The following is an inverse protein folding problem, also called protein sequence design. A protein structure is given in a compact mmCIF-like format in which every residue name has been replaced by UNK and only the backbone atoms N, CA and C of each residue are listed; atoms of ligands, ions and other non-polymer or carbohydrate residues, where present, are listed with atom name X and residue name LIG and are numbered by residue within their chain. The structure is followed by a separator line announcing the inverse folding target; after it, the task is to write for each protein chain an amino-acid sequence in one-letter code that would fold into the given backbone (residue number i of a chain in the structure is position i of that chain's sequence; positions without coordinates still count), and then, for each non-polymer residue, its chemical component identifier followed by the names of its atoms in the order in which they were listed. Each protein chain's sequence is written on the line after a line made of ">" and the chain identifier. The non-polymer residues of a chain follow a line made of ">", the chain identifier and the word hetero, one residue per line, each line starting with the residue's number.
data_IF_167726888279
#
_entry.id   IF_167726888279
#
_cell.length_a   1.000
_cell.length_b   1.000
_cell.length_c   1.000
_cell.angle_alpha   90.00
_cell.angle_beta   90.00
_cell.angle_gamma   90.00
#
_symmetry.space_group_name_H-M   'P 1'
#
loop_
_entity.id
_entity.type
_entity.pdbx_description
1 polymer ?
#
# COMPACT_ATOMS: atom_id res chain seq x y z
N UNK A 1 -16.02 26.61 -7.58
CA UNK A 1 -16.73 25.11 -6.82
C UNK A 1 -17.14 24.53 -7.61
N UNK A 2 -17.61 23.01 -7.18
CA UNK A 2 -17.56 21.78 -8.09
C UNK A 2 -16.82 20.97 -8.44
N UNK A 3 -15.81 20.59 -8.41
CA UNK A 3 -14.68 19.74 -9.30
C UNK A 3 -13.31 18.81 -8.44
N UNK A 4 -13.84 18.84 -6.97
CA UNK A 4 -13.16 17.84 -6.15
C UNK A 4 -14.04 17.62 -5.12
N UNK A 5 -15.01 16.54 -5.40
CA UNK A 5 -16.33 15.40 -5.00
C UNK A 5 -16.12 14.15 -5.20
N UNK A 6 -15.67 13.33 -5.32
CA UNK A 6 -15.35 11.99 -6.37
C UNK A 6 -14.10 11.46 -6.47
N UNK A 7 -13.12 11.74 -5.48
CA UNK A 7 -12.23 10.41 -5.24
C UNK A 7 -12.80 9.50 -4.28
N UNK A 8 -13.39 8.50 -4.74
CA UNK A 8 -13.51 7.37 -3.90
C UNK A 8 -12.41 6.83 -3.68
N UNK A 9 -11.96 6.97 -2.76
CA UNK A 9 -10.95 6.00 -2.62
C UNK A 9 -11.21 4.25 -2.98
N UNK A 10 -10.51 3.78 -3.52
CA UNK A 10 -10.45 2.25 -4.01
C UNK A 10 -9.78 1.31 -2.77
N UNK A 11 -10.65 1.29 -1.53
CA UNK A 11 -10.30 -0.07 -0.68
C UNK A 11 -11.70 -1.04 -1.65
N UNK A 12 -11.37 -2.04 -1.80
CA UNK A 12 -12.38 -3.19 -2.04
C UNK A 12 -13.62 -2.41 -1.09
N UNK A 13 -14.01 -2.28 -1.08
CA UNK A 13 -15.44 -1.34 -0.31
C UNK A 13 -16.91 -1.83 -0.22
N UNK A 14 -16.30 -3.32 -0.47
CA UNK A 14 -17.74 -4.34 -0.73
C UNK A 14 -18.46 -4.60 0.36
N UNK A 15 -17.27 -4.58 1.79
CA UNK A 15 -17.95 -4.52 3.46
C UNK A 15 -18.26 -3.37 3.30
N UNK A 16 -19.77 -3.00 3.78
CA UNK A 16 -19.64 -1.99 4.28
C UNK A 16 -20.91 -2.46 5.49
N UNK A 17 -21.47 -2.10 6.38
CA UNK A 17 -22.10 -2.12 7.95
C UNK A 17 -22.97 -3.12 7.31
N UNK A 18 -23.65 -3.18 6.07
CA UNK A 18 -24.84 -4.12 6.08
C UNK A 18 -24.13 -5.63 5.66
N UNK A 19 -23.08 -5.70 5.95
CA UNK A 19 -22.31 -7.48 5.97
C UNK A 19 -22.66 -7.98 7.45
N UNK A 20 -23.25 -8.95 7.38
CA UNK A 20 -23.28 -9.46 8.65
C UNK A 20 -22.32 -10.59 9.06
N UNK A 21 -21.77 -9.85 10.13
CA UNK A 21 -20.15 -11.21 11.02
C UNK A 21 -20.90 -12.46 11.38
N UNK A 22 -21.87 -12.51 11.50
CA UNK A 22 -22.45 -14.02 11.60
C UNK A 22 -23.47 -14.43 10.79
N UNK A 23 -24.07 -15.18 10.46
CA UNK A 23 -25.23 -16.14 9.44
C UNK A 23 -26.40 -15.53 10.41
N UNK A 24 -26.63 -15.21 11.83
CA UNK A 24 -28.01 -15.23 12.01
C UNK A 24 -27.79 -13.62 12.43
N UNK A 25 -26.88 -12.52 11.65
CA UNK A 25 -27.57 -11.34 12.51
C UNK A 25 -27.82 -11.08 10.59
N UNK A 26 -28.14 -9.27 11.40
CA UNK A 26 -28.61 -8.79 9.53
C UNK A 26 -27.95 -7.46 9.28
N UNK A 27 -26.90 -7.51 10.20
CA UNK A 27 -25.83 -6.19 10.02
C UNK A 27 -24.69 -6.61 10.60
N UNK A 28 -23.32 -6.12 10.05
CA UNK A 28 -22.22 -6.09 11.10
C UNK A 28 -22.07 -5.43 11.80
N UNK A 29 -21.64 -5.76 13.27
CA UNK A 29 -22.01 -5.04 14.86
C UNK A 29 -20.62 -4.36 15.26
N UNK A 30 -20.36 -3.19 15.79
CA UNK A 30 -18.95 -2.66 16.40
C UNK A 30 -18.33 -2.35 15.48
N UNK A 31 -18.53 -1.65 14.41
CA UNK A 31 -18.02 -1.71 13.88
C UNK A 31 -16.83 -2.65 12.96
N UNK A 32 -17.09 -3.65 13.23
CA UNK A 32 -16.22 -4.65 12.32
C UNK A 32 -15.98 -4.92 11.03
N UNK A 33 -16.83 -4.65 10.22
CA UNK A 33 -16.96 -4.35 9.05
C UNK A 33 -15.60 -3.85 8.48
N UNK A 34 -15.27 -2.65 9.23
CA UNK A 34 -13.97 -1.79 9.02
C UNK A 34 -12.39 -1.97 9.78
N UNK A 35 -13.10 -2.07 10.90
CA UNK A 35 -11.84 -2.95 11.52
C UNK A 35 -11.45 -3.95 11.54
N UNK A 36 -11.85 -5.03 11.22
CA UNK A 36 -11.53 -6.38 10.40
C UNK A 36 -11.52 -7.10 8.85
N UNK A 37 -12.94 -5.96 9.05
CA UNK A 37 -13.17 -6.70 7.49
C UNK A 37 -12.79 -6.39 6.07
N UNK A 38 -12.18 -4.95 6.27
CA UNK A 38 -11.47 -4.17 5.06
C UNK A 38 -10.01 -4.80 4.97
N UNK A 39 -9.08 -5.31 6.29
CA UNK A 39 -7.85 -6.07 5.68
C UNK A 39 -7.99 -7.13 5.22
N UNK A 40 -9.45 -8.15 5.97
CA UNK A 40 -9.70 -9.16 5.29
C UNK A 40 -9.66 -9.53 3.36
N UNK A 41 -10.91 -8.05 3.09
CA UNK A 41 -11.89 -8.08 1.82
C UNK A 41 -10.13 -7.84 0.99
N UNK A 42 -9.07 -7.05 1.76
CA UNK A 42 -7.44 -6.64 1.21
C UNK A 42 -6.62 -8.54 0.89
N UNK A 43 -6.83 -8.91 2.10
CA UNK A 43 -5.79 -10.18 1.99
C UNK A 43 -6.78 -11.28 1.03
N UNK A 44 -7.95 -11.20 1.00
CA UNK A 44 -8.73 -11.95 -0.18
C UNK A 44 -8.62 -11.45 -1.30
N UNK A 45 -8.80 -10.81 -1.88
CA UNK A 45 -8.31 -9.69 -3.32
C UNK A 45 -6.76 -10.44 -3.62
N UNK A 46 -6.16 -10.42 -2.62
CA UNK A 46 -4.81 -10.75 -3.08
C UNK A 46 -4.11 -12.01 -3.15
N UNK A 47 -4.89 -12.63 -2.66
CA UNK A 47 -5.63 -14.45 -2.44
C UNK A 47 -5.60 -14.84 -3.86
N UNK A 48 -6.81 -14.54 -4.53
CA UNK A 48 -7.53 -14.17 -5.50
C UNK A 48 -6.60 -13.86 -6.68
N UNK A 49 -6.06 -12.72 -6.32
CA UNK A 49 -4.95 -12.60 -7.83
C UNK A 49 -3.84 -13.34 -7.54
N UNK A 50 -3.40 -13.73 -6.78
CA UNK A 50 -2.19 -15.12 -6.94
C UNK A 50 -2.47 -16.12 -7.21
N UNK A 51 -3.62 -16.87 -6.97
CA UNK A 51 -4.25 -18.00 -7.96
C UNK A 51 -4.89 -17.82 -9.32
N UNK A 52 -4.92 -16.45 -9.53
CA UNK A 52 -5.31 -16.31 -10.94
C UNK A 52 -4.03 -16.06 -11.78
N UNK A 53 -2.91 -16.13 -11.61
CA UNK A 53 -1.46 -16.19 -11.92
C UNK A 53 -1.49 -14.72 -12.68
N UNK A 54 -1.81 -13.65 -12.17
CA UNK A 54 -1.79 -12.21 -11.61
C UNK A 54 -0.24 -11.72 -12.22
N UNK A 55 0.79 -11.62 -10.94
CA UNK A 55 1.90 -11.60 -11.49
C UNK A 55 2.43 -12.70 -12.86
N UNK A 56 2.74 -13.86 -12.90
CA UNK A 56 3.20 -14.36 -13.66
C UNK A 56 2.63 -13.53 -15.42
N UNK A 57 1.24 -13.31 -15.60
CA UNK A 57 0.57 -12.82 -16.90
C UNK A 57 1.22 -10.77 -16.56
N UNK A 58 1.27 -10.60 -15.47
CA UNK A 58 1.90 -9.04 -15.74
C UNK A 58 2.70 -8.85 -14.81
N UNK A 59 4.34 -9.57 -15.09
CA UNK A 59 5.36 -9.42 -14.37
C UNK A 59 5.77 -7.79 -14.22
N UNK A 60 5.95 -7.01 -15.09
CA UNK A 60 6.03 -5.61 -14.64
C UNK A 60 5.31 -4.52 -13.70
N UNK A 61 4.07 -5.46 -13.38
CA UNK A 61 3.13 -4.32 -13.13
C UNK A 61 3.40 -4.48 -11.02
N UNK A 62 3.15 -3.34 -10.60
CA UNK A 62 3.19 -3.41 -9.41
C UNK A 62 2.11 -2.96 -8.43
N UNK A 63 1.48 -3.58 -7.42
CA UNK A 63 0.71 -3.18 -7.18
C UNK A 63 0.60 -2.94 -5.30
N UNK A 64 0.22 -1.65 -4.65
CA UNK A 64 0.86 -1.80 -3.43
C UNK A 64 -0.43 -1.90 -2.33
N UNK A 65 -0.42 -2.71 -1.50
CA UNK A 65 -1.78 -2.83 -0.83
C UNK A 65 -1.71 -2.16 0.60
N UNK A 66 -2.63 -2.32 0.94
CA UNK A 66 -3.12 -1.15 2.37
C UNK A 66 -3.28 -1.60 3.35
N UNK A 67 -2.90 -1.05 4.58
CA UNK A 67 -2.59 -1.46 5.68
C UNK A 67 -1.43 -2.46 5.93
N UNK A 68 -0.65 -2.34 5.09
CA UNK A 68 0.78 -2.85 5.87
C UNK A 68 0.76 -4.71 4.88
N UNK A 69 0.11 -4.89 3.87
CA UNK A 69 -0.28 -5.97 3.53
C UNK A 69 -2.11 -6.64 4.29
N UNK A 70 -2.00 -6.37 4.68
CA UNK A 70 -3.46 -6.22 5.88
C UNK A 70 -2.72 -7.81 6.55
N UNK A 71 -3.84 -8.93 6.51
CA UNK A 71 -3.42 -9.88 7.68
C UNK A 71 -2.40 -11.04 6.21
N UNK A 72 -1.95 -10.72 5.55
CA UNK A 72 -0.91 -11.87 5.15
C UNK A 72 -0.06 -12.10 6.27
N UNK A 73 1.16 -10.00 6.33
CA UNK A 73 2.02 -10.66 7.06
C UNK A 73 1.64 -11.33 8.19
N UNK A 74 0.90 -11.11 9.15
CA UNK A 74 0.76 -11.01 10.39
C UNK A 74 0.63 -12.75 10.53
N UNK A 75 0.13 -13.36 9.44
CA UNK A 75 -0.27 -14.60 9.26
C UNK A 75 0.40 -15.33 8.59
N UNK A 76 1.39 -14.83 8.13
CA UNK A 76 2.42 -15.72 6.98
C UNK A 76 2.48 -16.85 7.52
N UNK A 77 3.02 -17.72 8.71
CA UNK A 77 3.12 -19.15 9.10
C UNK A 77 1.72 -20.06 8.90
N UNK A 78 0.83 -19.07 8.36
CA UNK A 78 -0.48 -19.98 8.20
C UNK A 78 -0.87 -19.85 7.42
N UNK A 79 -0.58 -18.82 6.60
CA UNK A 79 -0.96 -18.50 4.93
C UNK A 79 0.12 -19.53 4.19
N UNK A 80 1.13 -19.43 4.47
CA UNK A 80 2.15 -20.43 3.32
C UNK A 80 1.87 -21.63 4.01
N UNK A 81 2.08 -22.29 4.91
CA UNK A 81 1.63 -23.84 4.80
C UNK A 81 0.47 -24.59 4.66
N UNK A 82 -0.60 -23.68 4.79
CA UNK A 82 -2.18 -23.80 4.82
C UNK A 82 -2.21 -23.97 2.99
N UNK A 83 -1.45 -22.65 2.41
CA UNK A 83 -1.77 -22.76 0.98
C UNK A 83 -0.84 -23.83 0.49
N UNK A 84 0.46 -24.19 1.07
CA UNK A 84 0.97 -25.30 0.31
C UNK A 84 -0.25 -26.27 0.49
N UNK A 85 -0.83 -26.67 1.30
CA UNK A 85 -1.96 -27.69 1.67
C UNK A 85 -3.47 -27.25 0.43
N UNK A 86 -3.33 -25.97 -0.17
CA UNK A 86 -4.43 -25.93 -1.37
C UNK A 86 -5.18 -26.56 -2.00
N UNK A 87 -6.19 -27.24 -1.52
CA UNK A 87 -6.85 -28.51 -2.42
C UNK A 87 -7.27 -29.73 -1.45
N UNK A 88 -6.38 -30.08 -0.05
CA UNK A 88 -6.82 -31.22 0.37
C UNK A 88 -7.92 -31.38 1.36
N UNK A 89 -8.77 -30.02 1.59
CA UNK A 89 -9.54 -30.07 2.33
C UNK A 89 -10.76 -29.95 1.72
N UNK A 90 -11.12 -29.44 0.68
CA UNK A 90 -12.15 -29.02 -0.75
C UNK A 90 -11.95 -29.55 -2.22
N UNK A 91 -12.92 -30.00 -2.42
CA UNK A 91 -12.59 -31.36 -3.33
C UNK A 91 -13.81 -31.21 -4.46
N UNK A 92 -13.90 -29.95 -4.24
CA UNK A 92 -15.60 -29.61 -5.59
C UNK A 92 -14.51 -28.64 -6.47
N UNK A 93 -13.57 -28.50 -6.42
CA UNK A 93 -12.90 -27.75 -7.41
C UNK A 93 -11.09 -28.07 -7.67
N UNK A 94 -10.80 -28.31 -8.47
CA UNK A 94 -9.02 -28.71 -9.12
C UNK A 94 -8.03 -28.08 -8.42
N UNK A 95 -8.39 -27.75 -6.98
CA UNK A 95 -6.97 -26.56 -6.70
C UNK A 95 -5.95 -27.45 -6.43
N UNK A 96 -5.76 -28.56 -6.17
CA UNK A 96 -4.00 -29.43 -6.05
C UNK A 96 -3.67 -29.27 -7.82
N UNK A 97 -4.37 -29.30 -8.86
CA UNK A 97 -4.07 -28.94 -10.14
C UNK A 97 -3.38 -27.86 -10.29
N UNK A 98 -4.30 -26.58 -10.06
CA UNK A 98 -3.85 -25.27 -9.82
C UNK A 98 -2.54 -25.17 -9.26
N UNK A 99 -1.82 -25.68 -8.10
CA UNK A 99 -0.95 -25.63 -6.70
C UNK A 99 -0.05 -26.22 -8.03
N UNK A 100 -0.38 -27.26 -8.54
CA UNK A 100 0.83 -27.88 -9.13
C UNK A 100 1.38 -27.15 -10.12
N UNK A 101 0.13 -26.90 -11.28
CA UNK A 101 0.77 -26.10 -12.08
C UNK A 101 1.14 -24.12 -11.73
N UNK A 102 1.52 -24.09 -9.95
CA UNK A 102 1.96 -22.30 -10.22
C UNK A 102 3.60 -22.76 -10.03
N UNK A 103 4.47 -22.01 -10.90
CA UNK A 103 5.62 -21.72 -11.06
C UNK A 103 6.18 -21.89 -9.63
N UNK A 104 5.78 -20.81 -8.82
CA UNK A 104 6.26 -20.73 -7.59
C UNK A 104 5.44 -20.33 -6.36
N UNK A 105 5.86 -20.79 -5.31
CA UNK A 105 4.79 -21.13 -3.98
C UNK A 105 3.71 -19.95 -3.80
N UNK A 106 2.83 -19.99 -3.45
CA UNK A 106 1.45 -19.27 -3.31
C UNK A 106 2.00 -17.95 -2.43
N UNK A 107 3.25 -18.46 -1.17
CA UNK A 107 3.35 -17.29 -0.33
C UNK A 107 4.82 -16.32 -0.75
N UNK A 108 5.45 -16.95 -2.02
CA UNK A 108 6.37 -15.75 -2.50
C UNK A 108 5.75 -14.86 -3.75
N UNK A 109 4.70 -15.11 -4.38
CA UNK A 109 3.20 -14.43 -4.29
C UNK A 109 3.17 -13.05 -3.63
N UNK A 110 2.81 -13.70 -2.65
CA UNK A 110 2.33 -12.53 -1.80
C UNK A 110 3.56 -11.59 -1.87
N UNK A 111 4.99 -11.94 -0.99
CA UNK A 111 5.94 -11.13 -1.27
C UNK A 111 6.41 -10.33 -2.63
N UNK A 112 5.95 -10.20 -3.30
CA UNK A 112 5.61 -9.24 -4.80
C UNK A 112 4.93 -8.33 -5.01
N UNK A 113 3.65 -8.17 -3.66
CA UNK A 113 2.91 -6.92 -3.31
C UNK A 113 4.24 -6.12 -3.06
N UNK A 114 3.46 -4.24 -2.93
CA UNK A 114 4.18 -3.53 -2.29
C UNK A 114 3.22 -3.15 -1.05
N UNK A 115 3.62 -2.89 0.01
CA UNK A 115 2.26 -2.46 0.83
C UNK A 115 3.46 -1.01 1.10
N UNK A 116 1.85 -0.54 2.02
CA UNK A 116 1.60 0.91 2.90
C UNK A 116 1.63 1.08 4.46
N UNK A 117 2.37 2.07 4.84
CA UNK A 117 2.36 2.20 6.06
C UNK A 117 1.02 2.54 6.99
N UNK A 118 -0.28 2.63 5.91
CA UNK A 118 -1.49 3.13 6.73
C UNK A 118 -1.86 2.23 7.69
N UNK A 119 -1.16 2.12 8.81
CA UNK A 119 -1.82 1.56 10.29
C UNK A 119 -2.03 2.50 11.53
N UNK A 120 -2.49 3.40 11.35
CA UNK A 120 -2.75 4.68 12.27
C UNK A 120 -1.65 4.48 14.00
N UNK A 121 -0.78 4.27 13.26
CA UNK A 121 0.39 4.36 14.21
C UNK A 121 0.86 3.20 14.99
N UNK A 122 0.17 1.93 14.27
CA UNK A 122 0.84 1.08 15.30
C UNK A 122 2.30 0.25 14.13
N UNK A 123 2.89 1.02 15.58
CA UNK A 123 4.83 0.10 14.99
C UNK A 123 4.61 -1.65 15.46
N UNK A 124 4.52 -2.33 16.00
CA UNK A 124 4.36 -3.97 15.61
C UNK A 124 4.02 -4.39 13.84
N UNK A 125 2.84 -3.61 13.45
CA UNK A 125 2.76 -3.98 12.15
C UNK A 125 3.13 -3.41 10.99
N UNK A 126 4.05 -1.84 11.25
CA UNK A 126 4.61 -1.89 10.49
C UNK A 126 5.84 -2.42 10.39
N UNK A 127 6.66 -3.67 11.53
CA UNK A 127 7.47 -4.63 12.00
C UNK A 127 7.36 -5.43 10.90
N UNK A 128 6.11 -6.17 11.40
CA UNK A 128 5.26 -7.21 10.96
C UNK A 128 5.43 -7.32 9.12
N UNK A 129 4.99 -6.26 8.76
CA UNK A 129 5.23 -6.03 6.99
C UNK A 129 6.76 -5.81 7.10
N UNK A 130 7.31 -5.11 7.12
CA UNK A 130 8.80 -4.73 7.42
C UNK A 130 9.76 -6.44 7.15
N UNK A 131 9.42 -7.15 7.68
CA UNK A 131 9.66 -8.19 7.86
C UNK A 131 9.64 -9.15 7.20
N UNK A 132 8.06 -9.00 6.04
CA UNK A 132 7.49 -10.56 5.53
C UNK A 132 8.10 -9.80 4.05
N UNK A 133 7.76 -8.07 3.71
CA UNK A 133 8.21 -7.67 2.23
C UNK A 133 9.52 -7.44 2.32
N UNK A 134 10.30 -6.91 2.80
CA UNK A 134 10.95 -5.68 2.96
C UNK A 134 11.51 -5.06 2.63
N UNK A 135 12.26 -4.17 3.53
CA UNK A 135 11.93 -2.28 3.19
C UNK A 135 12.01 -1.90 1.59
N UNK A 136 12.29 -2.38 1.01
CA UNK A 136 12.48 -2.25 -0.50
C UNK A 136 10.94 -1.97 -1.37
N UNK A 137 10.12 -2.98 -0.70
CA UNK A 137 8.81 -3.17 -0.44
C UNK A 137 7.06 -2.31 -0.33
N UNK A 138 7.96 -1.22 0.98
CA UNK A 138 7.05 -0.64 1.92
C UNK A 138 7.10 1.02 1.92
N UNK A 139 6.19 1.29 1.38
CA UNK A 139 5.90 2.96 1.10
C UNK A 139 5.25 3.71 2.04
N UNK A 140 5.33 4.99 2.49
CA UNK A 140 4.98 5.78 3.21
C UNK A 140 3.53 6.36 2.99
N UNK A 141 2.49 6.03 3.40
CA UNK A 141 1.41 6.39 3.43
C UNK A 141 0.13 6.64 4.71
N UNK A 142 -0.60 7.86 5.31
CA UNK A 142 -1.78 7.79 6.22
C UNK A 142 -3.00 7.64 6.10
N UNK A 143 -3.42 7.09 5.31
CA UNK A 143 -4.65 7.25 4.91
C UNK A 143 -5.44 8.72 5.82
N UNK A 144 -5.11 9.61 5.20
CA UNK A 144 -5.57 11.23 5.68
C UNK A 144 -6.62 10.99 4.49
N UNK A 145 -8.01 11.28 4.94
CA UNK A 145 -8.47 11.90 6.11
C UNK A 145 -9.18 11.42 7.41
N UNK A 146 -8.97 9.73 7.23
CA UNK A 146 -9.78 9.07 7.97
C UNK A 146 -9.54 8.81 9.47
N UNK A 147 -8.67 9.72 10.34
CA UNK A 147 -8.33 9.80 11.36
C UNK A 147 -9.78 10.61 12.38
N UNK A 148 -9.54 10.46 13.38
CA UNK A 148 -10.56 10.80 14.33
C UNK A 148 -10.43 12.31 14.32
N UNK A 149 -9.33 12.88 14.00
CA UNK A 149 -9.10 14.43 14.03
C UNK A 149 -9.01 15.17 12.64
N UNK A 150 -9.69 14.35 11.39
CA UNK A 150 -9.71 14.51 10.10
C UNK A 150 -8.64 14.41 9.13
N UNK A 151 -7.36 14.24 9.39
CA UNK A 151 -6.02 13.49 8.87
C UNK A 151 -4.93 14.37 9.47
N UNK A 152 -4.95 15.17 10.71
CA UNK A 152 -3.52 15.34 11.49
C UNK A 152 -3.21 14.35 12.46
N UNK A 153 -4.09 13.46 12.81
CA UNK A 153 -3.22 12.29 13.90
C UNK A 153 -2.51 11.04 12.85
N UNK A 154 -3.36 10.77 12.18
CA UNK A 154 -1.68 9.53 11.35
C UNK A 154 -0.77 10.70 10.68
N UNK A 155 -1.23 11.39 10.42
CA UNK A 155 0.35 12.24 9.96
C UNK A 155 1.24 12.18 11.25
N UNK A 156 1.13 12.60 12.20
CA UNK A 156 1.83 12.37 13.35
C UNK A 156 2.13 10.55 13.91
N UNK A 157 1.15 9.91 13.99
CA UNK A 157 1.61 8.64 14.85
C UNK A 157 2.00 7.62 13.84
N UNK A 158 1.88 7.97 12.62
CA UNK A 158 2.69 7.05 11.33
C UNK A 158 3.98 7.39 11.57
N UNK A 159 4.49 8.60 11.25
CA UNK A 159 6.14 8.43 11.28
C UNK A 159 6.48 8.36 13.00
N UNK A 160 6.13 8.35 13.84
CA UNK A 160 6.14 8.46 15.81
C UNK A 160 6.61 7.03 15.70
N UNK A 161 5.82 5.58 14.62
CA UNK A 161 5.97 4.59 14.29
C UNK A 161 6.78 4.25 14.03
N UNK A 162 7.27 4.43 12.80
CA UNK A 162 7.97 4.36 11.86
C UNK A 162 9.77 4.65 12.44
N UNK A 163 9.52 5.99 13.31
CA UNK A 163 10.95 6.34 14.37
C UNK A 163 11.02 5.23 15.47
N UNK A 164 10.30 4.50 16.14
CA UNK A 164 10.48 4.04 16.84
C UNK A 164 10.78 2.74 16.84
N UNK A 165 10.90 2.22 15.74
CA UNK A 165 11.58 0.96 14.78
C UNK A 165 12.87 0.98 14.89
N UNK A 166 13.66 2.22 14.91
CA UNK A 166 14.75 2.28 15.06
C UNK A 166 15.55 1.65 13.64
N UNK A 167 15.27 1.98 12.75
CA UNK A 167 15.76 1.64 11.30
C UNK A 167 16.88 2.71 10.90
N UNK A 168 17.62 2.21 9.88
CA UNK A 168 18.78 3.10 9.79
C UNK A 168 18.26 4.41 8.96
N UNK A 169 18.83 5.53 8.83
CA UNK A 169 18.65 6.22 7.51
C UNK A 169 18.49 6.59 6.56
N UNK A 170 19.07 5.35 5.96
CA UNK A 170 18.73 4.76 3.95
C UNK A 170 17.63 4.11 3.89
N UNK A 171 17.12 3.11 5.47
CA UNK A 171 15.56 2.37 5.14
C UNK A 171 14.55 3.71 5.53
N UNK A 172 14.97 4.39 6.70
CA UNK A 172 13.66 4.93 6.38
C UNK A 172 13.80 6.32 5.34
N UNK A 173 14.27 6.77 4.34
CA UNK A 173 14.73 7.42 3.52
C UNK A 173 13.93 6.56 2.40
N UNK A 174 13.88 4.95 2.60
CA UNK A 174 13.29 4.13 1.78
C UNK A 174 11.63 4.41 1.62
N UNK A 175 11.54 4.27 2.91
CA UNK A 175 10.10 3.93 3.49
C UNK A 175 9.22 5.82 2.98
N UNK A 176 9.87 6.41 3.65
CA UNK A 176 8.95 8.06 3.07
C UNK A 176 8.96 8.13 1.71
N UNK A 177 10.28 8.26 1.35
CA UNK A 177 9.76 8.67 -0.39
C UNK A 177 10.58 7.83 -1.51
N UNK A 178 11.39 7.13 -0.88
CA UNK A 178 12.53 6.60 -2.17
C UNK A 178 11.74 5.43 -2.96
N UNK A 179 11.50 4.44 -2.02
CA UNK A 179 10.31 3.33 -2.61
C UNK A 179 9.37 3.91 -3.68
N UNK A 180 8.63 5.57 -3.40
CA UNK A 180 7.54 6.06 -4.04
C UNK A 180 8.22 6.89 -5.19
N UNK A 181 9.23 7.23 -5.21
CA UNK A 181 9.93 8.20 -6.38
C UNK A 181 10.44 6.79 -7.16
N UNK A 182 11.19 5.67 -6.74
CA UNK A 182 11.41 4.76 -7.49
C UNK A 182 10.44 3.74 -8.42
N UNK A 183 9.15 3.82 -7.56
CA UNK A 183 7.94 3.26 -7.85
C UNK A 183 7.46 4.05 -8.99
N UNK A 184 6.92 5.26 -8.70
CA UNK A 184 6.20 6.18 -9.90
C UNK A 184 6.91 6.89 -10.44
N UNK A 185 8.53 6.43 -10.80
CA UNK A 185 9.25 6.99 -12.16
C UNK A 185 9.30 8.36 -11.47
N UNK A 186 8.86 9.16 -10.31
CA UNK A 186 9.07 10.73 -9.93
C UNK A 186 10.70 11.38 -9.66
N UNK A 187 10.92 12.51 -9.85
CA UNK A 187 12.19 13.20 -10.00
C UNK A 187 12.17 14.19 -9.06
N UNK A 188 13.08 14.07 -7.91
CA UNK A 188 13.16 15.02 -7.10
C UNK A 188 13.18 16.46 -7.47
N UNK A 189 12.44 17.32 -7.41
CA UNK A 189 12.71 18.69 -7.93
C UNK A 189 13.98 19.14 -6.58
N UNK A 190 15.20 19.26 -7.30
CA UNK A 190 16.27 19.99 -6.77
C UNK A 190 16.14 21.11 -5.53
N UNK A 191 16.73 20.95 -4.43
CA UNK A 191 16.53 22.16 -3.68
C UNK A 191 17.45 22.96 -4.35
N UNK A 192 17.41 23.72 -5.76
CA UNK A 192 18.38 24.50 -6.53
C UNK A 192 17.85 24.38 -7.99
N UNK A 193 17.29 25.64 -8.07
CA UNK A 193 17.03 26.25 -9.10
C UNK A 193 16.05 27.69 -8.75
N UNK A 194 17.02 28.50 -7.79
CA UNK A 194 17.12 29.75 -7.70
C UNK A 194 18.22 30.56 -8.63
N UNK A 195 17.40 31.68 -9.19
CA UNK A 195 18.43 32.46 -10.11
C UNK A 195 18.98 31.87 -11.54
N UNK A 196 18.43 32.38 -12.42
CA UNK A 196 18.50 33.10 -13.73
C UNK A 196 17.27 33.14 -14.38
N UNK A 197 16.38 34.10 -14.28
CA UNK A 197 16.06 35.20 -15.24
C UNK A 197 16.75 36.35 -15.05
N UNK A 198 18.10 36.65 -15.07
CA UNK A 198 18.39 37.94 -15.58
C UNK A 198 17.54 38.61 -16.27
N UNK A 199 17.05 40.28 -15.53
CA UNK A 199 16.15 40.72 -16.68
C UNK A 199 17.16 41.84 -17.15
N UNK A 200 16.74 41.36 -19.35
CA UNK A 200 17.06 42.56 -20.23
C UNK A 200 16.92 43.61 -19.68
N UNK A 201 18.30 44.41 -19.01
CA UNK A 201 18.12 45.78 -18.81
C UNK A 201 17.98 46.07 -20.18
N UNK A 202 18.32 47.52 -20.26
CA UNK A 202 17.81 48.27 -22.06
C UNK A 202 18.92 48.78 -22.09
N UNK A 203 18.79 48.28 -23.78
CA UNK A 203 19.78 48.28 -24.87
C UNK A 203 20.12 50.12 -25.18
N UNK A 204 20.94 50.76 -24.20
CA UNK A 204 21.43 51.68 -24.61
C UNK A 204 22.00 52.12 -26.17
N UNK A 205 21.10 52.71 -27.15
CA UNK A 205 21.91 53.19 -28.64
C UNK A 205 22.18 54.64 -28.16
N UNK A 206 23.56 55.13 -28.06
CA UNK A 206 24.01 55.96 -28.57
C UNK A 206 23.92 56.52 -29.85
N UNK A 207 23.43 57.96 -30.77
CA UNK A 207 23.87 58.45 -31.51
C UNK A 207 23.35 58.51 -32.89
N UNK A 208 23.02 59.40 -33.27
CA UNK A 208 23.07 59.94 -34.88
C UNK A 208 22.20 61.58 -35.06
N UNK A 209 22.45 62.50 -34.74
CA UNK A 209 22.83 63.95 -35.46
C UNK A 209 21.30 63.78 -36.58
N UNK A 210 20.28 64.91 -36.67
CA UNK A 210 20.62 66.20 -36.68
C UNK A 210 19.69 66.96 -36.01
#
# INVERSE_FOLDING_TARGET
>A
RQAIKETRKHHPGHRGANFPDYLSEKKSKFEIWWTFGWPYETSAAMTRMVFSGFFDRLPGLRLITHHMGAMIPFFDGRVGPGLDQFGSRTSDEDYEGLLKRMPRRPIDYFRQFYADTALAGGSSGIRCGLDFFGVDHVLFACDCPFDPEGGPMFLRTIPEAIESLGLSDEDRGKIYFGNAMKMLRLRRRGAGGGAAAAAQGPASAKGLSE
#
